data_IF_971816964593
#
_entry.id   IF_971816964593
#
_cell.length_a   1.000
_cell.length_b   1.000
_cell.length_c   1.000
_cell.angle_alpha   90.00
_cell.angle_beta   90.00
_cell.angle_gamma   90.00
#
_symmetry.space_group_name_H-M   'P 1'
#
loop_
_entity.id
_entity.type
_entity.pdbx_description
1 polymer ?
#
# COMPACT_ATOMS: atom_id res chain seq x y z
N UNK A 1 22.71 -12.12 5.50
CA UNK A 1 22.71 -13.38 5.25
C UNK A 1 23.88 -13.51 4.12
N UNK A 2 24.92 -12.59 3.82
CA UNK A 2 25.62 -12.38 2.53
C UNK A 2 26.99 -12.19 3.02
N UNK A 3 27.65 -13.21 3.92
CA UNK A 3 28.51 -13.15 3.85
C UNK A 3 29.35 -14.41 3.44
N UNK A 4 29.98 -15.31 2.23
CA UNK A 4 29.98 -16.41 2.04
C UNK A 4 31.36 -17.14 2.85
N UNK A 5 30.64 -16.70 4.34
CA UNK A 5 31.62 -17.89 5.38
C UNK A 5 30.34 -18.08 6.50
N UNK A 6 29.53 -19.21 5.82
CA UNK A 6 28.86 -19.98 6.69
C UNK A 6 29.63 -20.45 8.02
N UNK A 7 30.00 -19.45 9.13
CA UNK A 7 30.99 -19.96 9.85
C UNK A 7 30.31 -19.72 11.31
N UNK A 8 28.74 -19.79 11.34
CA UNK A 8 27.96 -19.48 12.54
C UNK A 8 27.32 -20.28 12.96
N UNK A 9 27.25 -20.59 14.43
CA UNK A 9 26.71 -21.54 15.29
C UNK A 9 24.85 -21.23 15.33
N UNK A 10 24.32 -22.76 14.75
CA UNK A 10 22.67 -21.96 14.66
C UNK A 10 22.55 -22.30 13.06
N UNK A 11 23.47 -22.92 12.43
CA UNK A 11 22.59 -22.86 11.01
C UNK A 11 21.78 -23.84 10.92
N UNK A 12 21.92 -24.88 11.53
CA UNK A 12 20.88 -26.06 10.73
C UNK A 12 19.22 -25.68 11.49
N UNK A 13 19.51 -25.21 13.00
CA UNK A 13 17.95 -24.21 13.31
C UNK A 13 17.83 -23.10 12.65
N UNK A 14 18.44 -22.42 11.90
CA UNK A 14 17.94 -20.99 10.82
C UNK A 14 17.89 -21.67 9.24
N UNK A 15 18.15 -23.06 8.90
CA UNK A 15 17.74 -23.44 7.81
C UNK A 15 16.06 -24.09 8.46
N UNK A 16 16.15 -24.31 9.90
CA UNK A 16 14.91 -25.36 9.26
C UNK A 16 13.89 -24.16 9.65
N UNK A 17 13.96 -22.92 10.39
CA UNK A 17 13.30 -21.96 10.58
C UNK A 17 12.69 -21.36 9.18
N UNK A 18 13.49 -20.97 8.18
CA UNK A 18 13.49 -20.56 6.94
C UNK A 18 12.16 -21.34 6.23
N UNK A 19 12.72 -22.55 6.57
CA UNK A 19 11.86 -23.86 5.64
C UNK A 19 10.23 -23.75 6.74
N UNK A 20 10.02 -23.53 7.55
CA UNK A 20 9.10 -24.06 8.14
C UNK A 20 7.97 -22.36 7.64
N UNK A 21 8.93 -21.18 8.09
CA UNK A 21 8.52 -19.78 7.05
C UNK A 21 7.88 -19.91 6.11
N UNK A 22 8.42 -20.33 5.11
CA UNK A 22 8.67 -20.20 3.24
C UNK A 22 7.18 -21.29 3.23
N UNK A 23 6.95 -22.66 4.00
CA UNK A 23 6.15 -23.51 3.95
C UNK A 23 4.76 -22.80 4.45
N UNK A 24 4.85 -21.90 5.49
CA UNK A 24 3.21 -21.24 5.75
C UNK A 24 2.92 -20.28 5.15
N UNK A 25 3.62 -19.18 4.52
CA UNK A 25 3.45 -18.31 3.46
C UNK A 25 2.44 -18.93 2.18
N UNK A 26 2.72 -19.59 1.52
CA UNK A 26 1.53 -20.63 0.79
C UNK A 26 0.22 -20.27 0.95
N UNK A 27 0.33 -21.42 2.50
CA UNK A 27 -0.94 -21.62 3.26
C UNK A 27 -1.43 -20.73 3.36
N UNK A 28 -1.02 -19.28 4.26
CA UNK A 28 -1.49 -17.78 4.83
C UNK A 28 -1.84 -17.31 2.89
N UNK A 29 -1.52 -17.55 1.86
CA UNK A 29 -1.91 -16.93 0.85
C UNK A 29 -3.05 -17.38 0.56
N UNK A 30 -3.02 -18.97 0.43
CA UNK A 30 -4.10 -19.65 -0.14
C UNK A 30 -5.58 -19.20 0.80
N UNK A 31 -5.40 -19.31 2.20
CA UNK A 31 -6.47 -19.10 3.03
C UNK A 31 -6.90 -17.19 2.49
N UNK A 32 -6.27 -16.46 1.81
CA UNK A 32 -7.09 -15.29 1.66
C UNK A 32 -7.69 -15.52 0.14
N UNK A 33 -7.20 -16.03 -0.93
CA UNK A 33 -7.22 -16.59 -2.46
C UNK A 33 -8.71 -17.60 -1.97
N UNK A 34 -8.45 -18.39 -0.99
CA UNK A 34 -10.40 -19.12 -0.91
C UNK A 34 -11.14 -18.33 -0.59
N UNK A 35 -10.85 -17.20 0.40
CA UNK A 35 -12.02 -16.40 0.98
C UNK A 35 -12.22 -15.69 -0.29
N UNK A 36 -11.63 -15.03 -1.52
CA UNK A 36 -12.27 -14.76 -2.53
C UNK A 36 -12.87 -15.50 -3.41
N UNK A 37 -12.43 -16.56 -3.45
CA UNK A 37 -13.20 -17.55 -4.53
C UNK A 37 -14.32 -17.18 -4.77
N UNK A 38 -14.07 -17.00 -6.50
CA UNK A 38 -15.64 -16.73 -7.23
C UNK A 38 -16.77 -17.38 -7.23
N UNK A 39 -16.23 -18.77 -7.21
CA UNK A 39 -17.43 -20.16 -7.26
C UNK A 39 -17.82 -20.54 -5.35
N UNK A 40 -16.98 -20.02 -4.14
CA UNK A 40 -17.52 -20.48 -3.51
C UNK A 40 -16.63 -19.57 -1.88
N UNK A 41 -16.51 -19.06 -2.30
CA UNK A 41 -15.37 -17.87 -1.09
C UNK A 41 -16.22 -16.92 -0.52
N UNK A 42 -16.54 -17.09 0.67
CA UNK A 42 -17.32 -16.65 2.40
C UNK A 42 -16.98 -15.23 2.24
N UNK A 43 -16.43 -15.04 2.10
CA UNK A 43 -16.03 -13.30 2.24
C UNK A 43 -16.70 -12.55 0.86
N UNK A 44 -16.05 -12.80 -0.66
CA UNK A 44 -16.37 -12.55 -1.48
C UNK A 44 -18.36 -12.53 -1.47
N UNK A 45 -18.78 -13.98 -1.23
CA UNK A 45 -20.00 -14.23 -1.21
C UNK A 45 -20.73 -12.66 -0.14
N UNK A 46 -20.37 -12.68 1.46
CA UNK A 46 -21.07 -11.58 2.35
C UNK A 46 -20.40 -10.20 1.45
N UNK A 47 -19.67 -10.02 0.66
CA UNK A 47 -19.05 -8.40 0.16
C UNK A 47 -20.11 -7.77 -0.55
N UNK A 48 -20.97 -9.25 -1.86
CA UNK A 48 -21.67 -8.92 -2.93
C UNK A 48 -22.98 -8.89 -2.56
N UNK A 49 -23.16 -9.70 -1.08
CA UNK A 49 -24.76 -9.73 -0.45
C UNK A 49 -25.38 -8.17 0.30
N UNK A 50 -23.97 -7.91 0.65
CA UNK A 50 -23.71 -6.10 1.30
C UNK A 50 -24.52 -5.00 0.41
N UNK A 51 -25.02 -4.42 1.30
CA UNK A 51 -25.48 -3.10 0.50
C UNK A 51 -24.47 -2.35 -0.10
N UNK A 52 -24.34 -2.26 -1.32
CA UNK A 52 -23.52 -1.24 -2.02
C UNK A 52 -22.88 -0.02 -1.44
N UNK A 53 -23.15 0.50 -0.71
CA UNK A 53 -23.06 1.80 -0.08
C UNK A 53 -21.86 0.47 1.36
N UNK A 54 -22.13 -0.16 1.63
CA UNK A 54 -20.71 -0.93 2.73
C UNK A 54 -19.39 -1.31 1.92
N UNK A 55 -20.02 -1.85 0.17
CA UNK A 55 -18.61 -2.06 -0.27
C UNK A 55 -17.82 -1.02 -0.63
N UNK A 56 -18.24 0.23 -1.06
CA UNK A 56 -17.86 1.24 -1.09
C UNK A 56 -17.24 1.71 -0.02
N UNK A 57 -17.62 1.75 1.38
CA UNK A 57 -17.56 2.09 2.26
C UNK A 57 -16.03 1.28 3.22
N UNK A 58 -15.99 -0.30 2.59
CA UNK A 58 -14.85 -0.87 2.66
C UNK A 58 -13.58 -0.80 1.66
N UNK A 59 -14.02 -0.55 0.52
CA UNK A 59 -13.11 -0.43 -0.40
C UNK A 59 -12.31 1.10 -0.22
N UNK A 60 -12.91 2.23 -0.16
CA UNK A 60 -12.33 3.55 0.37
C UNK A 60 -12.00 3.47 1.37
N UNK A 61 -12.29 2.67 2.77
CA UNK A 61 -11.24 2.42 4.01
C UNK A 61 -9.91 1.96 3.45
N UNK A 62 -9.82 0.88 2.81
CA UNK A 62 -8.87 0.44 2.22
C UNK A 62 -7.85 1.49 1.95
N UNK A 63 -8.55 2.03 0.81
CA UNK A 63 -7.58 3.19 0.12
C UNK A 63 -6.66 4.05 0.42
N UNK A 64 -7.95 4.48 1.87
CA UNK A 64 -7.31 5.58 2.26
C UNK A 64 -5.87 5.19 3.57
N UNK A 65 -6.28 4.07 4.04
CA UNK A 65 -5.55 3.55 4.89
C UNK A 65 -4.47 3.22 4.48
N UNK A 66 -4.32 2.75 3.01
CA UNK A 66 -2.99 2.00 2.62
C UNK A 66 -2.46 2.92 1.93
N UNK A 67 -2.97 3.89 1.55
CA UNK A 67 -2.79 5.58 1.09
C UNK A 67 -1.10 6.39 2.42
N UNK A 68 -2.85 6.76 2.82
CA UNK A 68 -1.56 8.17 3.86
C UNK A 68 -1.18 7.70 5.16
N UNK A 69 -1.75 6.74 5.78
CA UNK A 69 -1.50 6.21 7.15
C UNK A 69 -0.79 5.02 7.14
N UNK A 70 -0.83 4.24 6.40
CA UNK A 70 0.60 2.81 6.13
C UNK A 70 1.57 3.24 4.77
N UNK A 71 1.22 3.89 4.21
CA UNK A 71 2.50 4.27 3.16
C UNK A 71 2.84 5.44 3.68
N UNK A 72 2.02 6.26 3.51
CA UNK A 72 2.60 7.47 3.93
C UNK A 72 3.20 7.82 5.34
N UNK A 73 2.60 7.61 6.17
CA UNK A 73 2.86 7.52 7.50
C UNK A 73 4.09 6.21 8.22
N UNK A 74 3.77 5.16 8.36
CA UNK A 74 4.07 4.13 8.96
C UNK A 74 5.55 3.40 7.88
N UNK A 75 5.24 3.82 7.44
CA UNK A 75 6.37 2.86 6.30
C UNK A 75 7.17 4.22 5.76
N UNK A 76 6.97 5.29 5.36
CA UNK A 76 7.84 6.25 5.17
C UNK A 76 8.59 7.72 5.80
N UNK A 77 7.17 7.98 6.67
CA UNK A 77 7.34 9.11 7.93
C UNK A 77 8.09 8.47 8.78
N UNK A 78 8.10 6.90 9.48
CA UNK A 78 8.62 6.83 10.25
C UNK A 78 10.45 6.57 9.92
N UNK A 79 10.32 5.72 8.82
CA UNK A 79 12.10 5.89 8.89
C UNK A 79 13.05 7.29 8.01
N UNK A 80 12.13 8.09 7.54
CA UNK A 80 12.73 9.60 7.18
C UNK A 80 13.01 10.51 8.61
N UNK A 81 12.16 10.03 9.32
CA UNK A 81 12.15 10.86 10.74
C UNK A 81 13.44 10.12 11.86
N UNK A 82 13.57 9.33 11.53
CA UNK A 82 14.24 8.29 12.03
C UNK A 82 15.68 8.58 11.44
N UNK A 83 15.74 8.64 9.97
CA UNK A 83 17.03 8.05 9.69
C UNK A 83 17.83 6.94 9.60
N UNK A 84 17.19 5.95 10.41
CA UNK A 84 17.31 4.64 10.79
C UNK A 84 17.20 3.78 9.12
N UNK A 85 18.01 2.85 9.45
CA UNK A 85 17.67 1.74 7.89
C UNK A 85 16.93 0.82 8.92
N UNK A 86 17.18 0.11 10.12
CA UNK A 86 15.74 -0.49 10.95
C UNK A 86 14.82 -0.21 10.75
N UNK A 87 14.42 1.00 10.60
CA UNK A 87 12.67 1.66 10.33
C UNK A 87 12.51 1.85 9.40
N UNK A 88 13.62 1.23 8.24
CA UNK A 88 12.83 0.83 6.64
C UNK A 88 12.06 -0.48 6.35
N UNK A 89 10.97 -0.46 5.46
CA UNK A 89 9.90 -1.49 5.68
C UNK A 89 10.52 -3.01 5.03
N UNK A 90 11.48 -2.58 4.04
CA UNK A 90 12.39 -3.81 3.42
C UNK A 90 14.13 -3.93 3.71
N UNK A 91 14.46 -3.95 4.69
CA UNK A 91 15.67 -2.93 5.17
C UNK A 91 16.70 -4.08 5.29
N UNK A 92 16.36 -5.39 5.22
CA UNK A 92 17.46 -6.70 4.47
C UNK A 92 17.17 -6.79 3.49
N UNK A 93 16.37 -6.26 2.45
CA UNK A 93 16.64 -6.61 1.07
C UNK A 93 16.72 -5.77 0.15
N UNK A 94 16.66 -4.63 0.82
CA UNK A 94 16.79 -3.10 -0.06
C UNK A 94 16.31 -3.07 -1.50
N UNK A 95 14.41 -3.57 -0.97
CA UNK A 95 13.25 -3.38 -1.57
C UNK A 95 12.43 -2.12 -1.06
N UNK A 96 12.36 -1.42 -0.38
CA UNK A 96 11.72 -0.20 0.07
C UNK A 96 11.06 0.52 -0.73
N UNK A 97 12.01 0.67 -1.50
CA UNK A 97 11.87 1.74 -2.71
C UNK A 97 10.78 1.15 -4.06
N UNK A 98 10.48 -0.09 -4.22
CA UNK A 98 9.66 -0.81 -4.54
C UNK A 98 8.15 -0.99 -3.96
N UNK A 99 8.46 -1.25 -2.73
CA UNK A 99 7.15 -1.79 -2.28
C UNK A 99 6.11 -0.86 -2.34
N UNK A 100 6.64 1.07 -1.84
CA UNK A 100 5.94 1.56 -2.27
C UNK A 100 5.66 2.20 -3.46
N UNK A 101 6.01 1.33 -4.96
CA UNK A 101 5.17 1.69 -5.72
C UNK A 101 4.21 0.18 -5.91
N UNK A 102 4.68 -0.68 -5.71
CA UNK A 102 3.60 -1.72 -5.30
C UNK A 102 2.08 -1.62 -4.69
N UNK A 103 2.34 -0.65 -3.62
CA UNK A 103 1.01 -0.31 -2.81
C UNK A 103 0.23 0.70 -3.41
N UNK A 104 1.13 1.79 -3.95
CA UNK A 104 0.56 2.58 -4.87
C UNK A 104 -0.30 2.34 -6.05
N UNK A 105 0.52 0.56 -6.63
CA UNK A 105 -0.37 0.59 -8.32
C UNK A 105 -1.38 -0.68 -7.45
N UNK A 106 -1.85 -1.01 -6.38
CA UNK A 106 -2.73 -1.74 -5.85
C UNK A 106 -3.95 -0.77 -6.07
N UNK A 107 -3.50 0.84 -5.12
CA UNK A 107 -4.67 1.79 -4.88
C UNK A 107 -4.96 2.16 -6.36
N UNK A 108 -3.85 2.19 -6.90
CA UNK A 108 -4.58 2.99 -8.59
C UNK A 108 -5.43 1.54 -9.89
N UNK A 109 -4.78 0.18 -8.97
CA UNK A 109 -6.26 -0.91 -9.66
C UNK A 109 -7.46 -0.63 -9.62
N UNK A 110 -7.75 -0.67 -8.28
CA UNK A 110 -8.85 -0.74 -7.32
C UNK A 110 -9.38 0.89 -7.93
N UNK A 111 -8.56 1.76 -7.95
CA UNK A 111 -9.21 2.91 -8.41
C UNK A 111 -9.61 3.25 -10.04
N UNK A 112 -9.08 2.58 -10.87
CA UNK A 112 -9.30 2.77 -12.28
C UNK A 112 -10.04 1.62 -12.88
N UNK A 113 -10.15 0.39 -11.87
CA UNK A 113 -10.71 -0.81 -12.19
C UNK A 113 -9.18 -1.76 -13.27
N UNK A 114 -8.66 -1.58 -12.86
CA UNK A 114 -7.06 -2.35 -14.11
C UNK A 114 -6.56 -3.53 -13.29
N UNK A 115 -6.41 -4.63 -13.82
CA UNK A 115 -6.53 -4.72 -15.41
C UNK A 115 -7.69 -5.75 -15.85
N UNK A 116 -8.59 -6.05 -14.92
CA UNK A 116 -9.53 -6.49 -14.64
C UNK A 116 -11.41 -6.22 -15.48
N UNK A 117 -12.02 -4.84 -14.91
CA UNK A 117 -12.97 -4.36 -14.53
C UNK A 117 -13.07 -3.55 -15.49
N UNK A 118 -12.05 -3.95 -17.21
CA UNK A 118 -12.47 -3.06 -18.04
C UNK A 118 -12.21 -1.71 -17.81
N UNK A 119 -11.29 -1.32 -16.84
CA UNK A 119 -10.99 0.39 -16.58
C UNK A 119 -12.82 0.66 -15.72
N UNK A 120 -13.22 0.01 -15.68
CA UNK A 120 -14.72 0.74 -14.25
C UNK A 120 -14.41 0.40 -13.04
N UNK A 121 -13.89 1.10 -12.63
CA UNK A 121 -13.43 1.44 -11.22
C UNK A 121 -14.13 2.23 -10.10
N UNK A 122 -13.34 2.57 -9.07
CA UNK A 122 -13.96 3.77 -8.28
C UNK A 122 -13.98 4.77 -8.31
N UNK A 123 -13.61 5.31 -9.72
CA UNK A 123 -13.11 6.63 -10.14
C UNK A 123 -14.71 6.93 -10.87
N UNK A 124 -15.30 5.67 -11.45
CA UNK A 124 -16.48 6.36 -11.93
C UNK A 124 -17.87 6.61 -11.45
N UNK A 125 -17.61 5.61 -9.95
CA UNK A 125 -18.69 5.62 -8.91
C UNK A 125 -18.34 7.08 -8.29
N UNK A 126 -17.32 7.72 -8.23
CA UNK A 126 -17.25 8.99 -7.64
C UNK A 126 -17.72 10.06 -8.77
N UNK A 127 -16.94 9.95 -10.32
CA UNK A 127 -17.33 11.02 -11.07
C UNK A 127 -18.72 11.08 -11.32
N UNK A 128 -19.60 10.14 -11.16
CA UNK A 128 -21.17 10.44 -11.22
C UNK A 128 -21.72 11.26 -10.15
N UNK A 129 -20.86 11.56 -9.34
CA UNK A 129 -21.73 12.17 -8.18
C UNK A 129 -20.35 13.91 -8.28
N UNK A 130 -19.12 13.62 -8.73
CA UNK A 130 -18.26 14.82 -8.73
C UNK A 130 -17.13 14.54 -9.41
N UNK A 131 -16.95 14.88 -10.79
CA UNK A 131 -16.25 14.54 -11.81
C UNK A 131 -14.98 15.03 -11.37
N UNK A 132 -14.81 16.60 -11.14
CA UNK A 132 -13.64 17.22 -10.53
C UNK A 132 -13.03 16.44 -9.52
N UNK A 133 -13.75 16.16 -8.52
CA UNK A 133 -12.95 15.45 -7.27
C UNK A 133 -12.56 14.33 -7.84
N UNK A 134 -13.27 13.27 -8.74
CA UNK A 134 -12.81 12.18 -9.51
C UNK A 134 -11.35 12.12 -10.26
N UNK A 135 -10.79 13.36 -10.92
CA UNK A 135 -9.99 13.29 -11.57
C UNK A 135 -9.00 14.26 -10.95
N UNK A 136 -9.09 15.30 -9.43
CA UNK A 136 -8.50 15.56 -8.98
C UNK A 136 -7.41 14.32 -8.13
N UNK A 137 -8.41 13.51 -7.70
CA UNK A 137 -7.76 11.71 -6.89
C UNK A 137 -7.09 11.17 -7.87
N UNK A 138 -7.63 10.78 -8.87
CA UNK A 138 -6.42 9.92 -10.21
C UNK A 138 -5.34 10.69 -10.69
N UNK A 139 -5.21 12.67 -10.34
CA UNK A 139 -4.30 12.96 -10.42
C UNK A 139 -3.05 12.80 -10.05
N UNK A 140 -3.88 12.70 -8.38
CA UNK A 140 -2.79 12.78 -7.58
C UNK A 140 -2.32 11.27 -7.41
N UNK A 141 -3.13 10.37 -7.64
CA UNK A 141 -2.61 8.80 -7.01
C UNK A 141 -1.45 8.35 -8.43
N UNK A 142 -1.57 8.99 -10.00
CA UNK A 142 -0.66 9.72 -10.62
C UNK A 142 0.96 9.72 -10.60
N UNK A 143 0.45 11.18 -9.48
CA UNK A 143 1.71 12.01 -9.17
C UNK A 143 2.44 10.95 -7.74
N UNK A 144 1.74 10.51 -6.61
CA UNK A 144 2.22 9.83 -5.93
C UNK A 144 2.53 8.30 -6.82
N UNK A 145 2.38 7.58 -7.49
CA UNK A 145 3.26 6.62 -8.28
C UNK A 145 3.94 7.36 -8.86
N UNK A 146 4.58 8.32 -9.48
CA UNK A 146 5.37 8.72 -10.51
C UNK A 146 6.62 8.98 -9.13
N UNK A 147 6.30 9.57 -8.14
CA UNK A 147 7.43 9.89 -6.78
C UNK A 147 8.14 8.97 -5.92
N UNK A 148 6.82 7.85 -6.45
CA UNK A 148 7.89 6.93 -5.74
C UNK A 148 8.42 5.95 -6.94
N UNK A 149 8.38 6.23 -8.10
CA UNK A 149 8.84 5.67 -9.29
C UNK A 149 10.27 6.30 -9.21
N UNK A 150 10.50 7.58 -8.60
CA UNK A 150 11.98 8.49 -8.42
C UNK A 150 12.60 7.95 -6.99
N UNK A 151 11.97 7.26 -6.38
CA UNK A 151 12.75 7.06 -5.14
C UNK A 151 14.26 5.68 -5.80
N UNK A 152 15.48 6.13 -5.23
CA UNK A 152 16.30 5.33 -5.36
C UNK A 152 16.93 4.44 -4.69
N UNK A 153 17.31 3.26 -5.12
CA UNK A 153 17.69 1.97 -4.25
C UNK A 153 19.18 2.12 -3.94
N UNK A 154 19.64 1.73 -2.90
CA UNK A 154 18.98 1.83 -1.33
C UNK A 154 18.41 2.72 -0.58
N UNK A 155 17.06 2.68 -0.05
CA UNK A 155 16.28 3.71 0.74
C UNK A 155 16.93 4.19 1.89
N UNK A 156 18.11 3.33 2.31
CA UNK A 156 18.56 4.02 3.30
C UNK A 156 19.54 4.86 2.95
N UNK A 157 19.82 5.08 1.83
CA UNK A 157 21.02 6.18 1.54
C UNK A 157 20.06 7.49 1.43
N UNK A 158 18.88 7.27 0.94
CA UNK A 158 18.03 8.68 0.70
C UNK A 158 17.28 9.22 1.60
N UNK A 159 17.42 8.32 2.62
CA UNK A 159 16.65 8.89 4.16
C UNK A 159 17.92 9.63 5.01
N UNK A 160 18.89 9.37 4.51
CA UNK A 160 20.09 10.32 5.86
C UNK A 160 19.87 11.78 5.82
N UNK A 161 20.56 12.22 6.56
CA UNK A 161 20.53 13.86 6.75
C UNK A 161 21.45 14.51 6.05
N UNK A 162 22.33 14.14 5.51
CA UNK A 162 24.00 13.97 4.54
C UNK A 162 23.31 14.17 3.24
N UNK A 163 21.93 13.77 3.06
CA UNK A 163 21.62 13.52 1.17
C UNK A 163 20.16 14.56 1.53
N UNK A 164 20.08 15.51 1.00
CA UNK A 164 18.84 16.69 1.24
C UNK A 164 18.42 15.79 -0.27
N UNK A 165 18.52 15.69 -1.34
CA UNK A 165 18.32 15.13 -2.22
C UNK A 165 17.82 14.02 -2.13
N UNK A 166 17.82 12.93 -1.86
CA UNK A 166 17.13 11.49 -1.63
C UNK A 166 16.19 12.08 -0.83
N UNK A 167 16.36 12.72 0.67
CA UNK A 167 15.21 13.34 1.64
C UNK A 167 13.87 14.11 0.72
N UNK A 168 14.31 14.83 0.41
CA UNK A 168 13.13 15.66 -0.82
C UNK A 168 12.46 14.43 -2.03
N UNK A 169 12.96 13.87 -1.93
CA UNK A 169 11.95 12.77 -3.03
C UNK A 169 10.88 12.50 -2.27
N UNK A 170 11.66 11.45 -0.98
CA UNK A 170 10.93 10.92 0.36
C UNK A 170 9.66 11.66 0.47
N UNK A 171 9.99 12.92 1.23
CA UNK A 171 9.13 13.95 1.74
C UNK A 171 7.89 14.29 0.59
N UNK A 172 8.33 14.38 -1.01
CA UNK A 172 7.80 14.62 -1.92
C UNK A 172 6.69 14.02 -1.74
N UNK A 173 7.16 12.54 -1.93
CA UNK A 173 5.98 10.91 -1.63
C UNK A 173 4.98 11.06 -0.69
N UNK A 174 5.69 11.60 0.37
CA UNK A 174 4.79 11.48 1.90
C UNK A 174 3.71 12.55 1.85
N UNK A 175 4.03 13.58 1.23
CA UNK A 175 3.08 14.88 1.34
C UNK A 175 2.02 14.20 0.28
N UNK A 176 2.43 14.26 -0.72
CA UNK A 176 1.57 13.49 -1.87
C UNK A 176 0.49 12.37 -1.28
N UNK A 177 1.05 11.05 -0.74
CA UNK A 177 -0.28 10.18 0.16
C UNK A 177 -0.54 10.49 0.78
N UNK A 178 -0.23 11.66 1.96
CA UNK A 178 -1.25 12.77 2.94
C UNK A 178 -2.40 13.15 2.03
N UNK A 179 -2.17 13.71 0.99
CA UNK A 179 -3.01 14.65 0.02
C UNK A 179 -3.91 13.65 -0.67
N UNK A 180 -3.44 12.35 -1.44
CA UNK A 180 -4.24 11.31 -1.92
C UNK A 180 -5.44 11.21 -0.79
N UNK A 181 -4.86 10.60 0.16
CA UNK A 181 -6.09 10.28 1.71
C UNK A 181 -6.55 11.50 1.90
N UNK A 182 -6.72 12.72 1.85
CA UNK A 182 -7.57 13.77 2.44
C UNK A 182 -8.18 13.51 1.30
N UNK A 183 -8.54 13.26 -0.41
CA UNK A 183 -9.02 13.60 -1.28
C UNK A 183 -10.05 12.55 -1.49
N UNK A 184 -9.20 11.35 -1.07
CA UNK A 184 -10.48 9.74 -0.88
C UNK A 184 -11.45 10.42 0.60
N UNK A 185 -10.83 10.75 1.53
CA UNK A 185 -12.12 10.94 2.84
C UNK A 185 -12.52 12.04 2.13
N UNK A 186 -12.68 13.34 1.12
CA UNK A 186 -13.74 13.94 0.90
C UNK A 186 -14.64 13.16 -0.02
N UNK A 187 -14.01 11.77 -0.97
CA UNK A 187 -15.16 10.53 -2.14
C UNK A 187 -15.64 10.34 -0.68
N UNK A 188 -15.31 9.66 -0.12
CA UNK A 188 -16.05 9.14 1.28
C UNK A 188 -17.33 9.80 2.13
N UNK A 189 -16.66 11.17 2.42
CA UNK A 189 -17.73 12.38 2.95
C UNK A 189 -18.89 12.56 1.65
N UNK A 190 -18.37 12.60 0.51
CA UNK A 190 -19.21 12.97 -0.73
C UNK A 190 -20.78 11.70 -0.70
N UNK A 191 -20.17 10.35 -0.55
CA UNK A 191 -21.37 9.19 -0.24
C UNK A 191 -21.47 9.41 0.97
N UNK A 192 -22.31 10.04 2.29
CA UNK A 192 -22.36 10.27 3.23
C UNK A 192 -21.65 9.00 4.21
N UNK A 193 -20.66 8.83 4.09
CA UNK A 193 -20.19 7.50 4.94
C UNK A 193 -19.72 7.94 5.84
N UNK A 194 -19.50 7.78 7.41
CA UNK A 194 -19.25 8.40 8.41
C UNK A 194 -17.80 7.19 8.78
N UNK A 195 -16.62 8.43 8.51
CA UNK A 195 -15.77 7.52 9.49
C UNK A 195 -15.09 7.09 10.40
N UNK A 196 -15.36 5.04 10.62
CA UNK A 196 -14.67 4.38 11.58
C UNK A 196 -14.29 5.34 12.22
N UNK A 197 -14.93 5.58 13.80
CA UNK A 197 -14.13 5.94 14.82
C UNK A 197 -12.48 5.03 14.79
N UNK A 198 -11.69 5.35 15.02
CA UNK A 198 -10.43 5.14 15.08
C UNK A 198 -10.62 4.64 16.12
N UNK A 199 -9.89 2.84 16.62
CA UNK A 199 -10.28 1.95 17.75
C UNK A 199 -8.78 2.22 17.72
#
# INVERSE_FOLDING_TARGET
LTDETATAPNGDRRAQYLAIVADLLPGHLAQVAAAWDPDGGSYRAAFLAAEPAEGLRRVLTGMIVLSGFETGGERLQTAFDSADQEDEHSCFSDNTHRDMVRDIDGILAVFRGVPDTAGHGVRDVIAARDAALAAAIDARIAESQRLANALQPPFDREIRFDNPEGRARIEALIVSLKTQESLLEDAFRLFGLDVPAVE
#
